data_IF_235748237600
#
_entry.id   IF_235748237600
#
_cell.length_a   1.000
_cell.length_b   1.000
_cell.length_c   1.000
_cell.angle_alpha   90.00
_cell.angle_beta   90.00
_cell.angle_gamma   90.00
#
_symmetry.space_group_name_H-M   'P 1'
#
loop_
_entity.id
_entity.type
_entity.pdbx_description
1 polymer ?
#
# COMPACT_ATOMS: atom_id res chain seq x y z
N UNK A 1 28.78 2.94 -16.31
CA UNK A 1 30.27 3.21 -15.30
C UNK A 1 31.58 2.12 -16.17
N UNK A 2 31.84 2.98 -17.26
CA UNK A 2 32.92 1.99 -18.22
C UNK A 2 33.72 3.09 -18.50
N UNK A 3 32.91 4.68 -19.06
CA UNK A 3 34.12 5.14 -19.90
C UNK A 3 35.29 6.39 -19.21
N UNK A 4 35.37 5.92 -17.48
CA UNK A 4 36.40 6.86 -16.55
C UNK A 4 35.68 8.45 -16.61
N UNK A 5 34.46 8.54 -16.80
CA UNK A 5 34.23 10.21 -16.32
C UNK A 5 33.64 9.97 -15.40
N UNK A 6 33.47 9.15 -14.54
CA UNK A 6 32.46 8.85 -13.68
C UNK A 6 33.29 10.20 -11.92
N UNK A 7 34.73 10.02 -12.03
CA UNK A 7 35.17 11.06 -11.05
C UNK A 7 35.17 12.25 -11.29
N UNK A 8 35.38 12.64 -12.52
CA UNK A 8 34.51 14.26 -12.33
C UNK A 8 32.67 14.55 -12.80
N UNK A 9 31.83 13.31 -12.10
CA UNK A 9 30.56 13.99 -11.91
C UNK A 9 30.08 13.64 -10.60
N UNK A 10 29.61 14.32 -9.63
CA UNK A 10 29.33 14.19 -8.30
C UNK A 10 28.40 12.92 -8.08
N UNK A 11 28.45 11.90 -7.33
CA UNK A 11 27.88 10.94 -7.05
C UNK A 11 25.90 11.25 -7.13
N UNK A 12 25.50 11.41 -7.85
CA UNK A 12 23.78 11.81 -7.28
C UNK A 12 23.23 10.70 -6.64
N UNK A 13 23.00 11.28 -5.31
CA UNK A 13 22.64 10.35 -4.19
C UNK A 13 20.71 9.29 -4.67
N UNK A 14 20.99 8.19 -5.45
CA UNK A 14 19.72 7.24 -5.91
C UNK A 14 19.31 6.67 -4.35
N UNK A 15 17.66 7.59 -4.48
CA UNK A 15 16.94 7.07 -3.46
C UNK A 15 16.21 5.72 -4.46
N UNK A 16 16.59 4.72 -3.61
CA UNK A 16 15.73 3.12 -4.09
C UNK A 16 14.76 3.08 -3.38
N UNK A 17 13.61 3.25 -4.66
CA UNK A 17 12.15 3.04 -3.75
C UNK A 17 11.42 1.54 -4.26
N UNK A 18 12.56 0.39 -4.49
CA UNK A 18 11.96 -1.04 -4.87
C UNK A 18 11.73 -1.34 -3.96
N UNK A 19 11.55 -1.16 -2.56
CA UNK A 19 11.05 -1.57 -1.16
C UNK A 19 9.57 -1.36 -1.37
N UNK A 20 9.31 0.13 -1.42
CA UNK A 20 8.09 0.74 -1.81
C UNK A 20 7.11 0.22 -2.71
N UNK A 21 7.80 0.34 -3.93
CA UNK A 21 6.73 -0.96 -4.79
C UNK A 21 6.54 -1.92 -4.78
N UNK A 22 7.24 -3.12 -3.97
CA UNK A 22 7.31 -3.99 -3.86
C UNK A 22 6.26 -3.93 -2.86
N UNK A 23 6.45 -3.05 -1.57
CA UNK A 23 5.09 -3.35 -0.78
C UNK A 23 4.00 -2.77 -0.77
N UNK A 24 3.68 -2.26 -2.14
CA UNK A 24 2.73 -1.68 -2.62
C UNK A 24 1.94 -3.34 -3.34
N UNK A 25 2.87 -3.51 -4.93
CA UNK A 25 2.55 -3.91 -5.86
C UNK A 25 2.60 -5.76 -6.23
N UNK A 26 3.12 -5.95 -4.37
CA UNK A 26 3.62 -8.17 -4.33
C UNK A 26 2.37 -8.64 -4.28
N UNK A 27 2.62 -9.38 -4.91
CA UNK A 27 1.34 -10.46 -5.13
C UNK A 27 1.60 -11.84 -4.91
N UNK A 28 1.16 -12.72 -3.87
CA UNK A 28 0.37 -12.34 -3.05
C UNK A 28 1.21 -11.53 -1.76
N UNK A 29 0.53 -11.36 -1.09
CA UNK A 29 1.12 -9.77 0.73
C UNK A 29 1.38 -8.60 0.05
N UNK A 30 1.40 -8.00 -1.00
CA UNK A 30 1.38 -6.45 -0.99
C UNK A 30 0.15 -5.85 -0.69
N UNK A 31 0.03 -4.83 -0.10
CA UNK A 31 -0.91 -3.78 0.44
C UNK A 31 -2.01 -4.39 -0.40
N UNK A 32 -1.99 -3.57 -1.61
CA UNK A 32 -3.08 -3.55 -2.81
C UNK A 32 -4.08 -5.39 -2.80
N UNK A 33 -2.83 -6.10 -2.57
CA UNK A 33 -3.42 -7.43 -2.69
C UNK A 33 -4.02 -8.15 -1.31
N UNK A 34 -3.80 -7.35 -0.13
CA UNK A 34 -4.25 -7.66 0.90
C UNK A 34 -5.59 -6.83 0.99
N UNK A 35 -5.69 -5.71 0.74
CA UNK A 35 -7.12 -4.74 0.89
C UNK A 35 -7.83 -5.57 0.18
N UNK A 36 -7.54 -5.56 -1.13
CA UNK A 36 -8.67 -6.71 -2.36
C UNK A 36 -8.71 -7.85 -1.69
N UNK A 37 -8.26 -8.75 -0.64
CA UNK A 37 -8.72 -9.98 -0.03
C UNK A 37 -9.83 -9.66 0.25
N UNK A 38 -9.33 -8.78 1.52
CA UNK A 38 -10.11 -8.12 3.18
C UNK A 38 -11.63 -7.80 2.24
N UNK A 39 -11.30 -6.66 1.43
CA UNK A 39 -12.71 -6.00 1.07
C UNK A 39 -13.61 -7.48 0.52
N UNK A 40 -13.15 -8.49 -0.33
CA UNK A 40 -14.67 -9.00 -0.97
C UNK A 40 -14.84 -9.90 0.11
N UNK A 41 -14.12 -10.05 1.61
CA UNK A 41 -14.20 -10.52 2.79
C UNK A 41 -14.72 -9.74 3.96
N UNK A 42 -15.59 -8.53 3.69
CA UNK A 42 -16.14 -7.56 4.51
C UNK A 42 -17.32 -8.30 5.59
N UNK A 43 -17.78 -9.51 5.00
CA UNK A 43 -18.81 -9.92 6.16
C UNK A 43 -18.05 -10.50 7.37
N UNK A 44 -16.41 -10.81 7.65
CA UNK A 44 -15.91 -11.00 8.31
C UNK A 44 -14.31 -10.17 8.59
N UNK A 45 -14.19 -9.24 8.08
CA UNK A 45 -12.92 -8.51 7.82
C UNK A 45 -13.45 -7.12 7.61
N UNK A 46 -12.87 -6.34 8.53
CA UNK A 46 -12.59 -5.11 8.71
C UNK A 46 -11.75 -4.30 8.63
N UNK A 47 -11.45 -2.64 8.27
CA UNK A 47 -10.42 -1.42 8.10
C UNK A 47 -9.18 -2.14 9.59
N UNK A 48 -9.52 -2.46 10.56
CA UNK A 48 -8.99 -2.92 11.21
C UNK A 48 -7.87 -4.07 11.52
N UNK A 49 -8.61 -5.02 11.19
CA UNK A 49 -8.11 -6.64 10.36
C UNK A 49 -7.38 -6.34 9.21
N UNK A 50 -7.43 -5.39 8.33
CA UNK A 50 -6.85 -5.28 7.16
C UNK A 50 -5.51 -4.74 8.12
N UNK A 51 -5.63 -3.84 8.42
CA UNK A 51 -4.17 -3.01 9.13
C UNK A 51 -3.22 -4.03 9.52
N UNK A 52 -3.86 -5.10 10.82
CA UNK A 52 -3.30 -5.40 11.37
C UNK A 52 -2.33 -6.84 10.28
N UNK A 53 -3.30 -7.26 9.28
CA UNK A 53 -2.46 -7.63 7.99
C UNK A 53 -1.32 -7.01 7.72
N UNK A 54 -1.62 -5.99 7.21
CA UNK A 54 -0.36 -5.29 6.64
C UNK A 54 0.83 -4.99 8.08
N UNK A 55 0.58 -4.56 8.87
CA UNK A 55 1.68 -4.66 10.25
C UNK A 55 2.09 -6.14 10.18
N UNK A 56 1.77 -7.00 10.32
CA UNK A 56 2.06 -8.48 10.26
C UNK A 56 2.90 -9.17 8.99
N UNK A 57 2.49 -8.27 7.94
CA UNK A 57 3.35 -8.75 6.65
C UNK A 57 4.71 -7.69 6.65
N UNK A 58 4.75 -6.54 6.68
CA UNK A 58 5.09 -5.38 6.65
C UNK A 58 6.10 -4.45 7.82
N UNK A 59 5.36 -4.93 8.98
CA UNK A 59 5.63 -4.05 10.09
C UNK A 59 7.44 -4.37 10.24
N UNK A 60 8.00 -5.15 9.96
CA UNK A 60 9.39 -5.16 9.94
C UNK A 60 10.35 -4.21 8.98
N UNK A 61 9.82 -3.89 8.16
CA UNK A 61 10.18 -3.28 7.10
C UNK A 61 10.74 -1.77 6.87
N UNK A 62 11.51 -1.27 6.29
CA UNK A 62 11.70 0.14 6.81
C UNK A 62 10.80 1.26 5.22
N UNK A 63 10.51 0.07 4.39
CA UNK A 63 8.84 1.00 3.71
C UNK A 63 7.58 1.51 4.82
N UNK A 64 7.36 0.40 5.53
CA UNK A 64 6.31 0.72 6.14
C UNK A 64 6.23 0.67 7.88
N UNK A 65 5.52 1.29 8.53
CA UNK A 65 4.82 1.80 9.51
C UNK A 65 3.35 1.70 10.38
N UNK A 66 3.27 0.89 11.05
CA UNK A 66 2.19 1.36 12.05
C UNK A 66 1.96 2.44 12.30
N UNK A 67 1.01 3.43 12.62
CA UNK A 67 0.80 4.32 13.29
C UNK A 67 -0.09 3.90 14.43
N UNK A 68 -0.50 5.08 15.22
CA UNK A 68 -1.55 5.44 16.10
C UNK A 68 -3.43 5.16 15.73
N UNK A 69 -3.70 5.59 16.47
CA UNK A 69 -4.65 5.87 16.07
C UNK A 69 -5.20 7.57 15.39
N UNK A 70 -5.92 7.93 14.99
CA UNK A 70 -5.93 9.42 14.11
C UNK A 70 -7.07 9.98 15.37
N UNK A 71 -7.51 11.19 14.97
CA UNK A 71 -8.35 11.68 16.17
C UNK A 71 -9.72 11.46 15.92
N UNK A 72 -9.92 10.53 14.92
CA UNK A 72 -11.26 9.79 14.86
C UNK A 72 -11.35 8.36 15.44
N UNK A 73 -10.37 7.92 16.23
CA UNK A 73 -10.12 6.84 16.36
C UNK A 73 -9.73 5.61 15.80
N UNK A 74 -9.14 6.17 13.95
CA UNK A 74 -9.32 4.89 13.21
C UNK A 74 -7.86 4.55 13.36
N UNK A 75 -7.57 3.19 13.19
CA UNK A 75 -6.32 2.95 13.08
C UNK A 75 -5.08 3.77 11.53
N UNK A 76 -4.51 4.00 11.95
CA UNK A 76 -3.16 4.66 11.03
C UNK A 76 -2.22 3.82 10.66
N UNK A 77 -1.79 4.10 8.92
CA UNK A 77 -0.39 3.56 9.00
C UNK A 77 0.72 4.14 7.61
N UNK A 78 1.91 4.01 7.67
CA UNK A 78 2.00 5.10 7.50
C UNK A 78 3.45 4.29 6.25
N UNK A 79 3.08 4.99 5.20
CA UNK A 79 4.74 4.59 4.12
C UNK A 79 5.50 5.50 3.53
N UNK A 80 6.82 4.76 3.62
CA UNK A 80 8.04 6.15 3.47
C UNK A 80 8.01 5.69 1.86
N UNK A 81 7.38 6.40 1.16
CA UNK A 81 7.81 7.27 -0.35
C UNK A 81 8.63 7.53 -0.93
N UNK A 82 9.35 7.39 -1.96
CA UNK A 82 9.99 8.41 -2.56
C UNK A 82 10.11 9.77 -2.10
N UNK A 83 9.13 10.45 -1.80
CA UNK A 83 9.57 11.66 -1.13
C UNK A 83 8.99 12.44 0.51
N UNK A 84 9.10 10.76 1.12
CA UNK A 84 9.21 11.06 2.13
C UNK A 84 7.88 10.07 3.09
N UNK A 85 7.68 10.51 3.85
CA UNK A 85 6.77 9.56 4.85
C UNK A 85 5.57 9.99 5.09
N UNK A 86 4.42 9.18 4.15
CA UNK A 86 2.99 9.79 4.17
C UNK A 86 1.73 8.53 5.19
N UNK A 87 1.22 9.32 6.22
CA UNK A 87 0.15 8.99 6.91
C UNK A 87 -0.99 8.74 6.43
N UNK A 88 -1.84 7.38 6.33
CA UNK A 88 -3.07 7.18 5.43
C UNK A 88 -3.61 6.67 7.25
N UNK A 89 -5.32 7.32 7.20
CA UNK A 89 -6.57 6.80 8.13
C UNK A 89 -6.83 5.57 7.44
N UNK A 90 -7.22 4.54 7.71
CA UNK A 90 -8.17 3.51 7.40
C UNK A 90 -9.81 3.71 7.29
N UNK A 91 -10.16 4.62 7.66
CA UNK A 91 -11.33 4.90 7.60
C UNK A 91 -12.07 4.24 6.37
N UNK A 92 -13.30 3.95 6.27
CA UNK A 92 -13.50 3.37 5.03
C UNK A 92 -12.96 2.72 3.38
N UNK A 93 -11.93 2.08 4.18
CA UNK A 93 -10.73 1.71 3.05
C UNK A 93 -11.58 0.84 2.15
N UNK A 94 -11.77 -0.22 3.24
CA UNK A 94 -12.46 -1.37 2.30
C UNK A 94 -13.56 -1.34 1.60
N UNK A 95 -14.64 -1.09 2.28
CA UNK A 95 -15.93 -0.27 1.23
C UNK A 95 -15.40 0.27 0.23
N UNK A 96 -14.90 1.73 -0.07
CA UNK A 96 -13.59 2.27 -1.19
C UNK A 96 -13.50 1.19 -2.28
N UNK A 97 -12.38 0.03 -1.81
CA UNK A 97 -11.53 -0.62 -2.32
C UNK A 97 -12.90 -1.83 -3.19
N UNK A 98 -13.53 -1.81 -2.75
CA UNK A 98 -15.08 -2.82 -2.60
C UNK A 98 -15.82 -2.20 -3.74
N UNK A 99 -16.66 -1.18 -3.85
CA UNK A 99 -16.94 -0.21 -4.61
C UNK A 99 -16.80 0.14 -6.02
N UNK A 100 -15.29 -0.04 -6.05
CA UNK A 100 -14.41 -0.01 -7.37
C UNK A 100 -14.42 -0.93 -7.98
N UNK A 101 -14.40 -1.89 -7.51
CA UNK A 101 -14.53 -3.58 -8.21
C UNK A 101 -15.88 -4.08 -8.31
N UNK A 102 -17.34 -3.75 -8.14
CA UNK A 102 -18.45 -4.24 -8.50
C UNK A 102 -18.54 -4.93 -10.02
N UNK A 103 -18.15 -6.08 -10.01
CA UNK A 103 -18.43 -6.90 -11.45
C UNK A 103 -19.56 -6.66 -11.91
N UNK A 104 -21.00 -6.37 -11.34
CA UNK A 104 -22.02 -5.89 -11.93
C UNK A 104 -21.71 -4.33 -13.20
N UNK A 105 -21.28 -3.46 -12.60
CA UNK A 105 -21.20 -2.22 -13.65
C UNK A 105 -20.11 -2.56 -14.52
N UNK A 106 -18.98 -3.80 -14.46
CA UNK A 106 -17.98 -4.37 -15.06
C UNK A 106 -19.28 -4.82 -16.83
N UNK A 107 -20.01 -5.94 -15.91
CA UNK A 107 -20.79 -6.85 -16.72
C UNK A 107 -21.79 -5.90 -17.75
N UNK A 108 -22.14 -4.67 -17.06
CA UNK A 108 -22.89 -3.53 -17.70
C UNK A 108 -22.27 -3.00 -18.73
N UNK A 109 -20.83 -2.27 -18.20
CA UNK A 109 -20.09 -1.81 -19.59
C UNK A 109 -19.81 -2.84 -20.52
N UNK A 110 -19.58 -4.44 -20.17
CA UNK A 110 -18.87 -5.19 -21.65
C UNK A 110 -20.15 -5.48 -22.83
N UNK A 111 -21.22 -5.35 -22.40
CA UNK A 111 -22.60 -5.86 -22.93
C UNK A 111 -22.70 -6.95 -22.59
N UNK A 112 -24.14 -7.37 -22.85
CA UNK A 112 -24.53 -8.89 -23.09
C UNK A 112 -23.63 -8.97 -24.36
#
# INVERSE_FOLDING_TARGET
NREGISCFVPEIPFLDNTECVRLLQNKPGGLIHIMDNQARRMRKKTDHTMVKAFGKRWGNRSSFKMGGLDHSGFPTFTINHFNGPITYSVEGFLERNFDTLNPDFVSLLRGA
#
